data_IF_149042685676
#
_entry.id   IF_149042685676
#
_cell.length_a   1.000
_cell.length_b   1.000
_cell.length_c   1.000
_cell.angle_alpha   90.00
_cell.angle_beta   90.00
_cell.angle_gamma   90.00
#
_symmetry.space_group_name_H-M   'P 1'
#
loop_
_entity.id
_entity.type
_entity.pdbx_description
1 polymer ?
#
# COMPACT_ATOMS: atom_id res chain seq x y z
N UNK A 1 27.13 -17.09 -13.52
CA UNK A 1 27.33 -16.44 -12.52
C UNK A 1 26.39 -17.65 -11.70
N UNK A 2 26.40 -18.82 -10.72
CA UNK A 2 25.64 -20.06 -10.31
C UNK A 2 24.48 -19.28 -9.85
N UNK A 3 23.18 -19.51 -10.09
CA UNK A 3 21.75 -19.09 -9.79
C UNK A 3 21.64 -19.65 -8.61
N UNK A 4 21.87 -18.44 -8.00
CA UNK A 4 21.48 -18.64 -5.81
C UNK A 4 20.74 -19.08 -5.73
N UNK A 5 20.05 -20.25 -5.50
CA UNK A 5 19.42 -21.29 -5.08
C UNK A 5 18.63 -20.64 -4.02
N UNK A 6 17.38 -19.92 -3.57
CA UNK A 6 16.97 -20.28 -2.60
C UNK A 6 16.03 -21.61 -2.01
N UNK A 7 16.45 -21.33 -0.41
CA UNK A 7 16.03 -22.31 0.13
C UNK A 7 14.39 -22.16 1.09
N UNK A 8 13.56 -22.08 0.33
CA UNK A 8 12.29 -21.73 0.91
C UNK A 8 11.35 -23.06 2.03
N UNK A 9 12.47 -24.27 1.96
CA UNK A 9 11.89 -25.30 3.47
C UNK A 9 13.12 -24.98 4.28
N UNK A 10 14.08 -24.14 4.68
CA UNK A 10 15.13 -24.29 5.85
C UNK A 10 14.23 -23.22 6.72
N UNK A 11 14.05 -24.37 7.92
CA UNK A 11 13.04 -23.80 9.70
C UNK A 11 14.07 -22.94 9.87
N UNK A 12 13.92 -21.76 10.02
CA UNK A 12 14.61 -20.22 10.73
C UNK A 12 13.33 -20.14 12.02
N UNK A 13 14.30 -20.64 13.35
CA UNK A 13 14.03 -20.30 14.31
C UNK A 13 13.39 -18.59 14.76
N UNK A 14 11.97 -18.17 14.78
CA UNK A 14 11.78 -17.03 14.54
C UNK A 14 11.15 -16.11 16.17
N UNK A 15 10.97 -17.40 17.17
CA UNK A 15 10.37 -17.45 18.58
C UNK A 15 12.00 -16.96 19.54
N UNK A 16 11.57 -15.83 20.30
CA UNK A 16 12.88 -14.97 20.99
C UNK A 16 13.41 -14.30 20.01
N UNK A 17 13.45 -14.15 18.91
CA UNK A 17 14.10 -12.89 18.27
C UNK A 17 13.27 -11.35 18.03
N UNK A 18 12.25 -11.30 19.09
CA UNK A 18 11.69 -10.25 18.92
C UNK A 18 10.67 -9.96 17.77
N UNK A 19 10.40 -10.69 17.21
CA UNK A 19 9.38 -11.34 16.75
C UNK A 19 8.10 -10.68 16.70
N UNK A 20 6.97 -9.90 15.91
CA UNK A 20 5.53 -9.18 16.45
C UNK A 20 4.58 -10.67 16.40
N UNK A 21 4.99 -11.27 14.92
CA UNK A 21 4.56 -12.43 15.07
C UNK A 21 4.65 -13.96 15.94
N UNK A 22 6.11 -13.88 15.97
CA UNK A 22 5.91 -15.19 17.41
C UNK A 22 6.65 -14.77 18.46
N UNK A 23 6.43 -13.71 18.63
CA UNK A 23 6.72 -13.98 20.18
C UNK A 23 5.48 -13.10 21.35
N UNK A 24 4.09 -12.57 20.33
CA UNK A 24 3.42 -12.15 21.67
C UNK A 24 2.63 -13.06 21.93
N UNK A 25 2.64 -14.62 20.98
CA UNK A 25 1.56 -15.56 21.92
C UNK A 25 2.55 -16.65 22.46
N UNK A 26 2.15 -17.25 23.78
CA UNK A 26 3.53 -17.50 24.34
C UNK A 26 3.55 -19.05 24.09
N UNK A 27 2.09 -19.16 23.61
CA UNK A 27 1.91 -21.26 23.42
C UNK A 27 2.65 -21.48 22.50
N UNK A 28 3.26 -22.86 22.42
CA UNK A 28 4.54 -22.91 21.38
C UNK A 28 3.25 -24.21 20.56
N UNK A 29 2.25 -24.38 20.78
CA UNK A 29 1.18 -25.05 20.00
C UNK A 29 0.67 -23.87 18.43
N UNK A 30 0.15 -22.91 18.85
CA UNK A 30 -0.46 -22.03 18.19
C UNK A 30 0.47 -21.44 16.95
N UNK A 31 -0.06 -21.93 15.96
CA UNK A 31 0.99 -21.48 14.50
C UNK A 31 0.33 -19.91 13.91
N UNK A 32 1.08 -19.20 13.77
CA UNK A 32 1.17 -17.67 13.72
C UNK A 32 0.72 -17.64 12.46
N UNK A 33 -0.11 -17.06 11.94
CA UNK A 33 -0.87 -16.73 10.40
C UNK A 33 -1.53 -15.07 10.64
N UNK A 34 -1.55 -14.06 11.32
CA UNK A 34 -2.36 -13.35 11.45
C UNK A 34 -1.65 -11.76 10.76
N UNK A 35 -0.15 -11.86 11.10
CA UNK A 35 1.03 -10.74 10.52
C UNK A 35 1.31 -11.44 9.14
N UNK A 36 1.04 -10.41 8.05
CA UNK A 36 1.74 -10.95 6.52
C UNK A 36 3.09 -10.49 6.38
N UNK A 37 4.09 -11.24 7.18
CA UNK A 37 5.33 -11.57 7.12
C UNK A 37 5.91 -13.06 6.83
N UNK A 38 6.57 -13.17 6.05
CA UNK A 38 7.19 -14.34 5.80
C UNK A 38 8.11 -15.20 6.49
N UNK A 39 8.36 -16.39 6.81
CA UNK A 39 9.45 -16.91 7.44
C UNK A 39 10.46 -17.32 6.58
N UNK A 40 10.93 -16.94 5.65
CA UNK A 40 11.68 -17.23 4.17
C UNK A 40 12.98 -15.94 4.72
N UNK A 41 14.34 -16.35 4.33
CA UNK A 41 14.89 -14.97 4.36
C UNK A 41 14.95 -14.03 3.44
N UNK A 42 15.39 -12.84 3.55
CA UNK A 42 15.31 -12.22 2.38
C UNK A 42 16.08 -12.36 1.35
N UNK A 43 16.49 -12.22 0.51
CA UNK A 43 16.83 -12.32 -0.82
C UNK A 43 18.69 -12.27 -1.08
N UNK A 44 19.51 -12.90 -0.95
CA UNK A 44 21.04 -12.22 -0.52
C UNK A 44 21.06 -10.93 -0.91
N UNK A 45 20.98 -10.93 -2.35
CA UNK A 45 21.28 -9.32 -2.70
C UNK A 45 20.77 -7.86 -1.67
N UNK A 46 19.53 -8.87 -1.39
CA UNK A 46 19.06 -7.58 0.18
C UNK A 46 20.01 -7.53 1.29
N UNK A 47 20.12 -8.79 1.79
CA UNK A 47 21.29 -9.11 2.69
C UNK A 47 22.63 -8.11 2.67
N UNK A 48 23.36 -8.40 1.24
CA UNK A 48 24.74 -8.17 1.19
C UNK A 48 24.53 -6.38 1.04
N UNK A 49 23.51 -6.06 0.40
CA UNK A 49 23.19 -4.52 0.50
C UNK A 49 23.25 -3.54 2.23
N UNK A 50 22.48 -4.56 2.88
CA UNK A 50 22.52 -4.47 4.09
C UNK A 50 24.06 -4.34 5.21
N UNK A 51 24.86 -5.32 4.42
CA UNK A 51 25.70 -5.65 5.20
C UNK A 51 26.68 -4.91 4.68
N UNK A 52 26.43 -4.14 3.69
CA UNK A 52 27.63 -2.89 3.52
C UNK A 52 27.67 -1.94 4.32
N UNK A 53 26.21 -1.40 4.38
CA UNK A 53 25.97 -0.52 5.51
C UNK A 53 26.52 -0.60 6.86
N UNK A 54 26.13 -2.05 7.18
CA UNK A 54 26.66 -2.40 8.89
C UNK A 54 28.00 -1.82 8.78
N UNK A 55 29.04 -2.43 7.89
CA UNK A 55 30.30 -2.35 7.77
C UNK A 55 30.65 -0.82 7.82
N UNK A 56 30.26 0.18 7.26
CA UNK A 56 30.40 1.24 7.47
C UNK A 56 30.48 2.04 8.76
N UNK A 57 29.39 1.40 9.67
CA UNK A 57 29.65 1.56 11.14
C UNK A 57 28.75 3.25 11.51
N UNK A 58 28.44 3.59 10.52
CA UNK A 58 27.83 5.69 10.44
C UNK A 58 26.79 5.29 10.17
N UNK A 59 25.58 5.34 11.18
CA UNK A 59 24.02 5.53 11.10
C UNK A 59 23.62 7.07 11.05
N UNK A 60 24.01 7.94 10.39
CA UNK A 60 23.72 9.53 10.53
C UNK A 60 21.96 9.60 9.66
N UNK A 61 21.62 10.58 9.25
CA UNK A 61 20.89 11.02 8.46
C UNK A 61 20.99 10.32 7.16
N UNK A 62 20.03 9.46 6.37
CA UNK A 62 19.74 9.45 5.06
C UNK A 62 19.09 10.19 4.27
N UNK A 63 19.61 10.44 3.17
CA UNK A 63 19.03 10.84 1.94
C UNK A 63 18.62 9.69 1.05
N UNK A 64 17.37 9.45 0.15
CA UNK A 64 16.77 9.00 -0.65
C UNK A 64 17.63 8.66 -1.71
N UNK A 65 18.40 7.94 -2.12
CA UNK A 65 19.67 7.69 -3.34
C UNK A 65 18.68 8.36 -4.91
N UNK A 66 19.30 8.61 -5.73
CA UNK A 66 18.69 8.70 -6.98
C UNK A 66 18.01 7.18 -7.78
N UNK A 67 19.19 6.32 -7.21
CA UNK A 67 18.67 4.77 -7.11
C UNK A 67 17.71 4.34 -6.98
N UNK A 68 16.92 4.96 -5.56
CA UNK A 68 15.59 4.22 -4.93
C UNK A 68 14.92 5.18 -5.64
N UNK A 69 14.74 6.16 -6.25
CA UNK A 69 13.37 6.74 -7.42
C UNK A 69 13.40 5.67 -8.70
N UNK A 70 14.44 5.63 -9.36
CA UNK A 70 14.97 4.59 -10.36
C UNK A 70 14.24 3.77 -9.95
N UNK A 71 14.56 2.75 -9.37
CA UNK A 71 14.08 1.30 -9.22
C UNK A 71 12.62 1.54 -9.04
N UNK A 72 11.69 2.30 -7.97
CA UNK A 72 10.59 2.42 -8.12
C UNK A 72 9.78 2.50 -9.96
N UNK A 73 10.48 3.79 -10.44
CA UNK A 73 9.48 4.37 -12.19
C UNK A 73 10.05 3.18 -12.57
N UNK A 74 11.03 2.13 -12.82
CA UNK A 74 11.53 1.30 -13.62
C UNK A 74 10.86 -0.10 -13.31
N UNK A 75 10.24 -0.47 -12.23
CA UNK A 75 9.54 -1.19 -11.76
C UNK A 75 8.48 -0.99 -12.20
N UNK A 76 7.66 -0.18 -12.11
CA UNK A 76 6.35 -0.17 -12.87
C UNK A 76 6.21 0.11 -14.43
N UNK A 77 7.37 0.33 -15.00
CA UNK A 77 7.43 0.49 -16.58
C UNK A 77 7.61 -0.83 -16.79
N UNK A 78 8.30 -1.70 -16.09
CA UNK A 78 8.63 -3.16 -16.75
C UNK A 78 7.48 -3.83 -16.33
N UNK A 79 6.89 -3.80 -15.42
CA UNK A 79 5.98 -4.87 -15.16
C UNK A 79 4.67 -4.65 -15.07
N UNK A 80 4.22 -3.34 -15.54
CA UNK A 80 3.02 -2.57 -15.66
C UNK A 80 2.71 -1.48 -16.82
N UNK A 81 3.52 -1.45 -17.20
CA UNK A 81 3.74 -0.31 -18.42
C UNK A 81 3.69 1.57 -18.13
N UNK A 82 3.52 1.38 -16.71
CA UNK A 82 3.02 2.18 -16.20
C UNK A 82 4.14 3.32 -15.89
N UNK A 83 3.78 4.56 -16.58
CA UNK A 83 4.53 5.62 -16.48
C UNK A 83 4.57 7.11 -15.35
N UNK A 84 5.28 7.33 -14.61
CA UNK A 84 5.57 8.77 -14.07
C UNK A 84 6.82 9.15 -13.49
N UNK A 85 6.96 10.61 -13.40
CA UNK A 85 8.14 11.23 -12.95
C UNK A 85 8.48 11.20 -11.88
N UNK A 86 9.76 10.65 -11.43
CA UNK A 86 10.82 10.33 -10.28
C UNK A 86 10.07 11.48 -8.70
N UNK A 87 9.90 12.86 -9.62
CA UNK A 87 9.59 13.74 -8.42
C UNK A 87 8.33 13.83 -8.16
N UNK A 88 7.10 12.76 -9.09
CA UNK A 88 5.84 12.47 -8.17
C UNK A 88 5.94 11.38 -6.88
N UNK A 89 7.46 10.74 -6.51
CA UNK A 89 7.39 9.80 -5.59
C UNK A 89 7.63 10.92 -4.59
N UNK A 90 7.09 10.52 -3.19
CA UNK A 90 7.43 10.84 -1.65
C UNK A 90 7.93 9.32 -1.15
N UNK A 91 9.06 9.37 -0.73
CA UNK A 91 9.89 8.47 0.52
C UNK A 91 8.84 8.54 1.93
N UNK A 92 8.59 7.38 2.44
CA UNK A 92 7.74 7.45 3.59
C UNK A 92 8.35 5.70 4.16
N UNK A 93 8.02 6.11 5.75
CA UNK A 93 8.65 4.82 6.18
C UNK A 93 7.88 3.28 6.70
N UNK A 94 6.49 3.52 6.34
CA UNK A 94 5.40 2.10 5.89
C UNK A 94 4.14 2.86 4.91
N UNK A 95 3.50 2.13 5.12
CA UNK A 95 2.32 2.62 4.05
C UNK A 95 1.09 2.88 4.78
N UNK A 96 1.19 2.39 6.13
CA UNK A 96 0.25 2.74 7.15
C UNK A 96 0.74 4.74 7.66
N UNK A 97 2.12 4.85 7.79
CA UNK A 97 2.20 6.28 7.95
C UNK A 97 1.93 7.21 6.68
N UNK A 98 2.19 6.64 5.52
CA UNK A 98 1.90 6.86 4.18
C UNK A 98 0.19 7.88 4.03
N UNK A 99 -0.58 6.49 4.44
CA UNK A 99 -1.85 6.69 4.18
C UNK A 99 -2.68 7.80 5.47
N UNK A 100 -1.83 8.10 6.50
CA UNK A 100 -2.16 9.13 7.75
C UNK A 100 -1.81 10.34 7.19
N UNK A 101 -0.60 10.22 6.23
CA UNK A 101 -0.31 11.87 5.76
C UNK A 101 -0.80 12.10 4.69
N UNK A 102 -1.28 11.63 3.94
CA UNK A 102 -2.32 11.38 2.82
C UNK A 102 -3.42 12.22 3.23
N UNK A 103 -3.75 11.52 3.77
CA UNK A 103 -5.37 11.86 4.54
C UNK A 103 -5.36 13.26 5.21
N UNK A 104 -4.22 13.76 6.11
CA UNK A 104 -3.76 15.13 6.69
C UNK A 104 -3.48 16.05 6.16
N UNK A 105 -3.11 15.64 4.79
CA UNK A 105 -2.83 16.40 3.96
C UNK A 105 -3.91 16.95 3.05
N UNK A 106 -4.78 16.14 2.68
CA UNK A 106 -5.75 16.07 1.77
C UNK A 106 -7.22 16.73 1.89
N UNK A 107 -7.64 16.32 3.35
CA UNK A 107 -8.60 16.01 3.65
C UNK A 107 -8.58 17.18 4.90
N UNK A 108 -9.45 17.45 5.29
CA UNK A 108 -10.11 18.39 6.83
C UNK A 108 -10.49 17.83 8.00
N UNK A 109 -10.51 17.99 9.33
CA UNK A 109 -11.20 17.80 10.26
C UNK A 109 -13.14 17.45 10.17
N UNK A 110 -13.66 16.18 9.63
CA UNK A 110 -15.08 16.33 9.67
C UNK A 110 -15.44 16.24 8.19
N UNK A 111 -14.31 16.17 7.37
CA UNK A 111 -14.57 15.10 6.19
C UNK A 111 -14.77 13.76 6.00
N UNK A 112 -15.54 13.04 5.34
CA UNK A 112 -15.93 11.90 5.20
C UNK A 112 -15.16 11.17 4.05
N UNK A 113 -14.21 10.20 4.82
CA UNK A 113 -13.55 9.14 3.94
C UNK A 113 -14.16 7.80 4.02
N UNK A 114 -14.54 7.47 2.30
CA UNK A 114 -14.87 6.25 1.82
C UNK A 114 -13.89 5.03 2.08
N UNK A 115 -14.37 4.13 3.35
CA UNK A 115 -13.36 2.79 3.01
C UNK A 115 -14.50 1.44 2.63
N UNK A 116 -13.97 0.80 1.73
CA UNK A 116 -14.67 -0.49 1.30
C UNK A 116 -14.53 -1.72 2.91
N UNK A 117 -15.18 -2.43 3.34
CA UNK A 117 -15.42 -3.39 4.42
C UNK A 117 -16.04 -4.43 3.72
N UNK A 118 -15.56 -5.78 4.77
CA UNK A 118 -14.17 -5.56 5.43
C UNK A 118 -12.99 -5.18 5.14
N UNK A 119 -11.99 -4.53 5.91
CA UNK A 119 -10.50 -3.57 5.84
C UNK A 119 -9.62 -3.86 6.69
N UNK A 120 -8.60 -3.70 6.18
CA UNK A 120 -7.35 -3.45 6.88
C UNK A 120 -7.95 -2.71 8.10
N UNK A 121 -7.26 -2.81 9.50
CA UNK A 121 -7.94 -2.27 10.77
C UNK A 121 -6.87 -1.20 10.57
N UNK A 122 -5.91 -0.73 10.46
CA UNK A 122 -5.31 0.65 9.94
C UNK A 122 -5.70 1.62 9.24
N UNK A 123 -6.92 1.07 8.27
CA UNK A 123 -7.59 2.02 8.02
C UNK A 123 -8.30 3.11 8.57
N UNK A 124 -9.30 2.09 9.51
CA UNK A 124 -10.78 2.93 10.44
C UNK A 124 -9.08 4.28 11.43
N UNK A 125 -8.23 3.41 12.40
CA UNK A 125 -7.10 4.09 12.70
C UNK A 125 -7.29 5.24 12.31
N UNK A 126 -6.55 5.05 10.91
CA UNK A 126 -5.58 6.58 9.97
C UNK A 126 -6.93 7.86 9.73
N UNK A 127 -7.94 7.11 9.60
CA UNK A 127 -9.01 7.91 9.49
C UNK A 127 -9.69 8.63 10.46
N UNK A 128 -9.94 7.78 11.64
CA UNK A 128 -10.19 8.43 13.02
C UNK A 128 -8.92 9.37 13.44
N UNK A 129 -7.69 9.10 14.01
CA UNK A 129 -6.97 9.25 14.60
C UNK A 129 -6.40 10.68 13.74
N UNK A 130 -6.91 10.74 12.07
CA UNK A 130 -6.87 12.01 11.34
C UNK A 130 -8.28 13.33 11.20
N UNK A 131 -8.78 13.00 12.12
CA UNK A 131 -10.36 13.68 12.79
C UNK A 131 -11.46 13.40 11.76
N UNK A 132 -11.03 12.46 11.07
CA UNK A 132 -11.66 12.13 9.48
C UNK A 132 -13.34 11.42 10.06
N UNK A 133 -14.40 11.48 8.88
CA UNK A 133 -15.66 10.49 9.87
C UNK A 133 -15.09 9.44 8.64
N UNK A 134 -15.38 8.01 9.55
CA UNK A 134 -15.68 7.13 8.31
C UNK A 134 -17.25 6.90 7.85
N UNK A 135 -16.99 6.63 6.38
CA UNK A 135 -17.54 5.92 5.25
C UNK A 135 -17.93 4.48 4.87
N UNK A 136 -18.80 3.81 5.15
CA UNK A 136 -18.06 2.28 4.79
C UNK A 136 -19.09 2.36 3.67
N UNK A 137 -18.62 1.85 2.73
CA UNK A 137 -19.00 0.83 1.53
C UNK A 137 -18.74 -0.21 1.74
N UNK A 138 -20.12 -1.11 2.15
CA UNK A 138 -19.62 -2.20 2.46
C UNK A 138 -19.85 -3.40 1.45
N UNK A 139 -18.77 -4.06 0.95
CA UNK A 139 -18.22 -5.17 0.13
C UNK A 139 -19.94 -6.29 0.44
N UNK A 140 -20.14 -6.67 -0.65
CA UNK A 140 -21.23 -7.75 -0.65
C UNK A 140 -20.62 -9.14 -1.14
N UNK A 141 -21.09 -10.49 0.00
CA UNK A 141 -20.40 -11.73 -0.41
C UNK A 141 -21.52 -12.43 -1.46
N UNK A 142 -21.48 -12.11 -3.27
CA UNK A 142 -22.30 -13.01 -3.71
C UNK A 142 -21.49 -14.19 -4.30
N UNK A 143 -21.95 -15.69 -4.50
CA UNK A 143 -22.13 -17.02 -4.70
C UNK A 143 -20.21 -17.05 -4.35
N UNK A 144 -20.05 -16.61 -2.80
CA UNK A 144 -18.87 -16.80 -2.52
C UNK A 144 -17.40 -15.96 -3.01
N UNK A 145 -17.90 -14.77 -3.82
CA UNK A 145 -17.04 -13.72 -4.15
C UNK A 145 -17.41 -12.57 -3.64
N UNK A 146 -16.52 -11.97 -2.92
CA UNK A 146 -16.59 -10.22 -2.71
C UNK A 146 -17.01 -9.31 -3.76
N UNK A 147 -17.47 -8.52 -4.24
CA UNK A 147 -18.12 -7.71 -4.63
C UNK A 147 -18.27 -6.17 -4.25
N UNK A 148 -18.09 -4.97 -4.88
CA UNK A 148 -18.02 -3.95 -4.90
C UNK A 148 -19.65 -3.33 -5.24
N UNK A 149 -19.80 -3.02 -3.87
CA UNK A 149 -21.71 -2.09 -3.97
C UNK A 149 -21.58 -0.95 -4.39
N UNK A 150 -21.62 -0.61 -6.08
CA UNK A 150 -21.26 0.36 -7.00
C UNK A 150 -22.67 1.54 -6.44
N UNK A 151 -23.23 1.40 -6.19
CA UNK A 151 -24.78 1.88 -5.88
C UNK A 151 -24.47 2.76 -4.45
N UNK A 152 -23.99 2.29 -3.64
CA UNK A 152 -23.77 2.88 -2.32
C UNK A 152 -22.35 3.46 -2.37
N UNK A 153 -21.69 3.08 -3.01
CA UNK A 153 -20.19 3.87 -3.24
C UNK A 153 -20.73 5.14 -4.11
N UNK A 154 -21.36 5.09 -5.11
CA UNK A 154 -21.93 6.47 -5.65
C UNK A 154 -22.71 6.98 -5.10
N UNK A 155 -23.65 6.73 -4.01
CA UNK A 155 -24.40 7.12 -3.41
C UNK A 155 -23.65 8.35 -1.97
N UNK A 156 -22.32 7.44 -1.50
CA UNK A 156 -21.54 8.30 -0.45
C UNK A 156 -21.01 9.30 -1.12
N UNK A 157 -20.23 8.88 -2.60
CA UNK A 157 -19.07 9.59 -2.94
C UNK A 157 -19.91 11.02 -3.15
N UNK A 158 -21.38 10.88 -3.52
CA UNK A 158 -22.11 12.27 -4.07
C UNK A 158 -22.37 12.80 -2.69
N UNK A 159 -22.01 12.58 -1.52
CA UNK A 159 -22.11 13.67 -0.28
C UNK A 159 -21.08 14.37 -0.45
N UNK A 160 -21.81 15.81 0.04
CA UNK A 160 -21.36 16.87 0.25
C UNK A 160 -19.99 16.85 1.38
N UNK A 161 -19.65 16.08 1.95
CA UNK A 161 -18.47 16.01 3.07
C UNK A 161 -17.87 14.77 2.62
N UNK A 162 -17.95 13.88 1.51
CA UNK A 162 -17.09 13.21 0.92
C UNK A 162 -15.83 13.69 0.19
N UNK A 163 -14.71 13.23 0.62
CA UNK A 163 -13.46 13.82 0.08
C UNK A 163 -12.41 12.91 -0.32
N UNK A 164 -12.11 12.08 -0.11
CA UNK A 164 -11.51 10.72 -0.15
C UNK A 164 -12.25 8.97 -0.57
N UNK A 165 -11.39 8.45 -1.22
CA UNK A 165 -11.55 6.76 -1.15
C UNK A 165 -10.73 6.39 -1.06
N UNK A 166 -10.22 5.98 -0.14
CA UNK A 166 -9.05 5.08 0.44
C UNK A 166 -9.66 3.92 0.22
N UNK A 167 -8.28 3.03 -1.14
CA UNK A 167 -9.28 1.77 -1.54
C UNK A 167 -8.27 0.54 -1.66
N UNK A 168 -8.57 -0.50 -1.27
CA UNK A 168 -7.38 -1.71 -1.03
C UNK A 168 -7.04 -2.82 -2.44
N UNK A 169 -6.15 -2.71 -3.22
CA UNK A 169 -6.06 -3.23 -4.36
C UNK A 169 -4.20 -3.55 -4.43
N UNK A 170 -4.28 -5.44 -4.45
CA UNK A 170 -5.32 -5.90 -4.47
C UNK A 170 -5.95 -5.69 -3.04
N UNK A 171 -7.03 -6.12 -2.69
CA UNK A 171 -8.10 -6.25 -1.01
C UNK A 171 -7.73 -6.85 -0.22
N UNK A 172 -7.12 -6.37 1.01
CA UNK A 172 -7.05 -6.61 2.25
C UNK A 172 -8.26 -6.35 3.31
N UNK A 173 -8.81 -7.62 3.69
CA UNK A 173 -8.49 -9.61 4.21
C UNK A 173 -8.96 -10.15 2.96
N UNK A 174 -10.41 -9.81 2.05
CA UNK A 174 -10.67 -10.52 1.30
C UNK A 174 -10.22 -11.21 0.08
N UNK A 175 -9.07 -11.01 0.09
CA UNK A 175 -7.84 -11.32 -1.08
C UNK A 175 -7.96 -11.11 -2.49
N UNK A 176 -9.05 -10.13 -3.17
CA UNK A 176 -9.74 -9.97 -4.27
C UNK A 176 -8.62 -9.33 -4.42
N UNK A 177 -8.85 -9.36 -6.10
CA UNK A 177 -7.36 -8.81 -7.37
C UNK A 177 -8.58 -8.23 -8.22
N UNK A 178 -8.98 -7.15 -8.19
CA UNK A 178 -9.73 -6.17 -8.92
C UNK A 178 -9.92 -6.38 -10.71
N UNK A 179 -10.62 -6.41 -11.59
CA UNK A 179 -10.62 -6.62 -12.42
C UNK A 179 -10.43 -4.97 -13.13
N UNK A 180 -10.22 -5.12 -14.12
CA UNK A 180 -10.09 -3.47 -14.98
C UNK A 180 -11.29 -2.69 -15.04
N UNK A 181 -12.11 -3.61 -15.14
CA UNK A 181 -13.47 -3.10 -15.41
C UNK A 181 -14.19 -2.30 -13.91
N UNK A 182 -13.90 -3.80 -12.97
CA UNK A 182 -14.14 -2.64 -11.57
C UNK A 182 -13.36 -1.30 -10.91
N UNK A 183 -12.09 -1.51 -11.96
CA UNK A 183 -10.85 -0.34 -10.74
C UNK A 183 -11.78 0.95 -11.91
N UNK A 184 -11.98 0.93 -13.27
CA UNK A 184 -12.02 1.91 -14.13
C UNK A 184 -13.89 2.26 -13.47
N UNK A 185 -14.60 1.86 -12.91
CA UNK A 185 -15.72 2.01 -12.24
C UNK A 185 -15.60 2.77 -11.19
N UNK A 186 -14.78 2.23 -10.35
CA UNK A 186 -14.35 2.96 -8.90
C UNK A 186 -13.94 4.40 -9.24
N UNK A 187 -12.85 4.43 -10.41
CA UNK A 187 -12.23 5.60 -10.89
C UNK A 187 -13.05 6.49 -11.29
N UNK A 188 -14.19 6.68 -12.21
CA UNK A 188 -15.32 7.16 -12.65
C UNK A 188 -15.98 8.00 -11.69
N UNK A 189 -16.57 7.11 -10.75
CA UNK A 189 -16.88 7.86 -9.78
C UNK A 189 -16.68 8.61 -8.56
N UNK A 190 -15.28 8.54 -8.46
CA UNK A 190 -14.34 9.52 -8.02
C UNK A 190 -14.13 10.34 -8.98
N UNK A 191 -14.06 10.33 -10.42
CA UNK A 191 -13.25 11.55 -11.19
C UNK A 191 -15.27 12.27 -11.29
N UNK A 192 -16.14 11.74 -11.21
CA UNK A 192 -17.47 12.37 -11.05
C UNK A 192 -17.70 13.28 -10.19
N UNK A 193 -17.27 12.94 -9.30
CA UNK A 193 -17.56 13.07 -7.76
C UNK A 193 -16.30 14.17 -7.18
N UNK A 194 -15.66 14.41 -7.97
CA UNK A 194 -14.42 15.44 -7.29
C UNK A 194 -13.44 14.79 -6.52
N UNK A 195 -13.56 13.64 -5.84
CA UNK A 195 -13.18 13.09 -4.46
C UNK A 195 -11.56 12.20 -4.80
N UNK A 196 -10.66 12.65 -3.93
CA UNK A 196 -9.61 12.16 -3.78
C UNK A 196 -9.75 10.25 -3.93
N UNK A 197 -9.02 9.96 -4.94
CA UNK A 197 -9.07 8.19 -5.18
C UNK A 197 -7.49 8.29 -4.55
N UNK A 198 -7.12 7.29 -3.09
CA UNK A 198 -5.77 7.06 -2.51
C UNK A 198 -6.10 5.57 -3.00
N UNK A 199 -5.09 4.65 -3.57
CA UNK A 199 -4.99 3.38 -3.56
C UNK A 199 -4.08 2.92 -2.59
N UNK A 200 -4.11 2.17 -1.61
CA UNK A 200 -2.95 1.20 -1.00
C UNK A 200 -2.99 0.03 -1.75
N UNK A 201 -1.51 -0.04 -3.03
CA UNK A 201 -1.17 -1.32 -3.46
C UNK A 201 -0.13 -2.27 -2.41
N UNK A 202 -0.03 -1.82 -1.70
CA UNK A 202 1.46 -2.75 -1.10
C UNK A 202 1.23 -4.32 -1.32
N UNK A 203 0.38 -4.84 -1.85
CA UNK A 203 0.14 -6.30 -2.30
C UNK A 203 0.20 -6.66 -3.32
N UNK A 204 0.52 -5.55 -4.09
CA UNK A 204 0.33 -5.44 -5.70
C UNK A 204 0.85 -7.15 -6.44
N UNK A 205 2.38 -7.09 -5.99
CA UNK A 205 3.32 -8.34 -6.25
C UNK A 205 2.47 -9.38 -5.60
N UNK A 206 2.04 -9.86 -4.88
CA UNK A 206 1.51 -11.02 -4.22
C UNK A 206 -0.16 -11.46 -4.49
N UNK A 207 -0.30 -12.10 -6.42
CA UNK A 207 -1.36 -12.40 -6.29
C UNK A 207 -1.14 -14.16 -6.48
N UNK A 208 -2.48 -14.48 -6.71
CA UNK A 208 -2.25 -15.75 -6.42
C UNK A 208 -1.96 -16.27 -8.08
N UNK A 209 -1.44 -17.69 -8.53
CA UNK A 209 -2.00 -17.93 -10.44
C UNK A 209 -2.90 -17.95 -10.76
N UNK A 210 -2.98 -17.34 -12.22
CA UNK A 210 -4.19 -17.10 -12.83
C UNK A 210 -4.45 -16.01 -12.04
N UNK A 211 -3.63 -14.90 -11.68
CA UNK A 211 -4.66 -13.55 -11.62
C UNK A 211 -3.89 -12.24 -11.00
N UNK A 212 -4.08 -11.60 -12.08
CA UNK A 212 -2.67 -9.95 -12.39
C UNK A 212 -3.30 -8.87 -11.99
N UNK A 213 -2.80 -8.37 -10.54
CA UNK A 213 -2.65 -6.86 -10.27
C UNK A 213 -2.37 -6.02 -11.32
N UNK A 214 -3.59 -4.67 -11.36
CA UNK A 214 -3.48 -3.42 -12.12
C UNK A 214 -3.62 -2.49 -11.55
N UNK A 215 -2.31 -2.22 -11.35
CA UNK A 215 -1.75 -0.46 -11.22
C UNK A 215 -3.19 0.50 -11.30
N UNK A 216 -3.72 0.60 -10.29
CA UNK A 216 -4.96 2.19 -10.58
C UNK A 216 -4.71 2.75 -11.40
N UNK A 217 -3.13 3.65 -11.41
CA UNK A 217 -2.83 4.23 -11.78
C UNK A 217 -2.99 4.40 -14.06
N UNK A 218 -3.09 3.16 -14.18
CA UNK A 218 -3.02 2.04 -15.52
C UNK A 218 -4.54 1.85 -16.01
N UNK A 219 -5.71 2.55 -15.41
CA UNK A 219 -6.73 1.99 -16.18
C UNK A 219 -7.86 3.38 -17.01
N UNK A 220 -6.94 4.60 -16.61
CA UNK A 220 -7.89 5.81 -17.36
C UNK A 220 -6.81 6.88 -17.56
N UNK A 221 -6.52 7.71 -18.23
CA UNK A 221 -6.30 9.02 -17.93
C UNK A 221 -5.93 10.07 -16.83
N UNK A 222 -7.22 9.74 -16.59
CA UNK A 222 -7.40 10.32 -15.33
C UNK A 222 -6.88 9.79 -14.28
N UNK A 223 -7.36 8.61 -14.17
CA UNK A 223 -6.07 7.42 -13.00
C UNK A 223 -4.50 8.19 -12.99
N UNK A 224 -4.44 7.83 -14.19
CA UNK A 224 -3.08 8.48 -14.22
C UNK A 224 -2.47 9.64 -13.45
N UNK A 225 -3.08 10.75 -13.99
CA UNK A 225 -2.71 11.99 -13.23
C UNK A 225 -3.56 12.22 -12.03
N UNK A 226 -4.13 11.25 -11.30
CA UNK A 226 -4.77 12.04 -10.01
C UNK A 226 -4.88 10.58 -8.88
N UNK A 227 -4.70 9.53 -9.49
CA UNK A 227 -4.73 8.69 -8.06
C UNK A 227 -3.56 8.64 -7.61
N UNK A 228 -3.84 8.85 -6.07
CA UNK A 228 -2.12 8.83 -5.21
C UNK A 228 -2.32 7.36 -4.84
N UNK A 229 -1.35 6.56 -5.22
CA UNK A 229 -1.30 5.58 -4.61
C UNK A 229 -0.05 5.53 -3.32
N UNK A 230 -0.46 4.80 -2.94
CA UNK A 230 0.74 4.16 -1.47
C UNK A 230 1.04 2.50 -1.53
N UNK A 231 2.40 2.34 -1.30
CA UNK A 231 3.14 1.13 -1.82
C UNK A 231 4.57 1.07 -1.19
N UNK A 232 4.73 -0.49 -0.85
CA UNK A 232 5.86 -0.81 -0.28
C UNK A 232 6.84 -2.15 -0.74
N UNK A 233 8.04 -2.49 -1.30
CA UNK A 233 8.53 -3.65 -0.92
C UNK A 233 8.24 -4.38 -0.40
N UNK A 234 7.92 -4.23 0.94
CA UNK A 234 7.85 -4.66 1.84
C UNK A 234 7.28 -6.21 2.60
N UNK A 235 5.79 -6.11 1.60
CA UNK A 235 5.44 -7.61 1.77
C UNK A 235 5.97 -8.55 0.81
N UNK A 236 6.32 -8.13 -0.58
CA UNK A 236 6.87 -8.88 -1.46
C UNK A 236 8.23 -9.48 -1.07
N UNK A 237 8.96 -8.53 -1.11
CA UNK A 237 10.45 -8.78 -0.78
C UNK A 237 10.69 -9.49 0.61
N UNK A 238 9.85 -9.70 2.39
CA UNK A 238 9.95 -9.81 2.91
C UNK A 238 10.75 -9.39 3.58
N UNK A 239 11.02 -7.93 3.73
CA UNK A 239 11.42 -6.65 4.08
C UNK A 239 10.63 -5.17 5.22
N UNK A 240 9.76 -6.27 5.80
CA UNK A 240 9.03 -5.40 6.52
C UNK A 240 9.32 -4.48 7.91
N UNK A 241 10.59 -5.02 8.26
CA UNK A 241 11.30 -4.60 9.56
C UNK A 241 11.95 -3.30 8.88
N UNK A 242 12.82 -3.01 7.80
CA UNK A 242 13.32 -2.01 7.18
C UNK A 242 12.42 -0.57 7.15
N UNK A 243 11.22 -0.54 7.34
CA UNK A 243 10.37 0.10 7.01
C UNK A 243 10.50 1.41 5.98
N UNK A 244 10.05 0.35 4.98
CA UNK A 244 10.69 1.62 3.83
C UNK A 244 9.64 1.56 2.92
N UNK A 245 8.82 2.45 2.22
CA UNK A 245 7.40 2.63 1.79
C UNK A 245 7.63 4.15 0.65
N UNK A 246 6.83 4.47 -0.03
CA UNK A 246 6.68 5.49 -1.01
C UNK A 246 5.08 5.67 -1.51
N UNK A 247 5.08 7.04 -1.73
CA UNK A 247 3.94 7.49 -2.11
C UNK A 247 3.95 7.67 -3.25
N UNK A 248 3.11 7.79 -4.57
CA UNK A 248 2.96 8.27 -5.85
C UNK A 248 1.77 9.24 -5.49
N UNK A 249 2.26 10.85 -5.85
CA UNK A 249 1.27 11.68 -5.73
C UNK A 249 2.07 12.59 -7.18
N UNK A 250 1.22 12.08 -7.96
CA UNK A 250 0.94 13.10 -9.78
C UNK A 250 0.92 14.48 -9.43
N UNK A 251 -0.03 14.46 -9.36
CA UNK A 251 -0.40 16.16 -8.71
C UNK A 251 0.47 16.82 -8.09
N UNK A 252 1.03 18.10 -8.37
CA UNK A 252 1.74 18.97 -7.50
C UNK A 252 1.63 19.33 -6.30
N UNK A 253 -0.03 20.05 -6.26
CA UNK A 253 -0.46 20.65 -5.10
C UNK A 253 -0.64 19.35 -4.03
N UNK A 254 -1.61 18.50 -4.23
CA UNK A 254 -1.71 17.14 -3.36
C UNK A 254 -0.31 16.70 -3.22
N UNK A 255 0.76 16.77 -3.71
CA UNK A 255 1.68 15.94 -3.63
C UNK A 255 2.54 17.43 -2.31
N UNK A 256 2.40 18.35 -2.64
CA UNK A 256 3.03 19.30 -1.69
C UNK A 256 2.74 19.57 -0.29
N UNK A 257 1.09 18.93 -0.89
CA UNK A 257 0.62 19.04 0.64
C UNK A 257 0.84 18.09 1.95
N UNK A 258 1.12 16.64 0.85
CA UNK A 258 1.27 15.24 1.72
C UNK A 258 2.35 15.16 1.90
N UNK A 259 3.63 16.29 1.52
CA UNK A 259 5.14 16.13 1.74
C UNK A 259 5.47 17.03 3.33
N UNK A 260 4.16 18.08 3.12
CA UNK A 260 4.40 18.69 4.19
C UNK A 260 4.00 18.04 5.60
N UNK A 261 3.10 16.99 5.62
CA UNK A 261 2.88 15.74 6.64
C UNK A 261 3.40 15.19 7.49
N UNK A 262 4.81 14.63 6.10
CA UNK A 262 5.61 13.70 6.50
C UNK A 262 7.36 14.14 7.28
N UNK A 263 7.44 15.72 6.82
CA UNK A 263 8.45 16.26 6.16
C UNK A 263 8.56 17.85 7.94
N UNK A 264 8.06 17.16 9.01
CA UNK A 264 7.86 17.56 10.14
C UNK A 264 9.38 17.41 11.25
#
# INVERSE_FOLDING_TARGET
>A
MAEEQFDFDELIARRGTRSLKWDIDQDPDVIELWVADMDFRAAPVILEALQKKLDSGVFGYGLPTKAFYEAIVSWYRKRYGVEFSRTSIIPTTGVVPAISSILQGLCLPGDEVIIQTPAYNCFFSSVRNSGLVLSENALKLVNGRWEIDFEDLEERASREKARALLFCNPQNPTGRVWTRDELTRVAEICEKHGIFLISDEIHGELTAEGFRYTPLASVSPWTKDHVITASAASKAFNIAGLQTAYIIAPVAEARNRIDRQINI
#
